data_IF_676318032287
#
_entry.id   IF_676318032287
#
_cell.length_a   1.000
_cell.length_b   1.000
_cell.length_c   1.000
_cell.angle_alpha   90.00
_cell.angle_beta   90.00
_cell.angle_gamma   90.00
#
_symmetry.space_group_name_H-M   'P 1'
#
loop_
_entity.id
_entity.type
_entity.pdbx_description
1 polymer ?
#
# COMPACT_ATOMS: atom_id res chain seq x y z
N UNK A 1 -9.34 13.08 7.23
CA UNK A 1 -8.64 12.24 6.64
C UNK A 1 -8.46 10.60 7.06
N UNK A 2 -8.44 10.01 6.23
CA UNK A 2 -7.93 8.67 6.54
C UNK A 2 -6.23 8.61 7.30
N UNK A 3 -6.17 7.58 8.43
CA UNK A 3 -5.22 7.78 8.56
C UNK A 3 -4.66 6.44 9.02
N UNK A 4 -4.12 5.71 7.92
CA UNK A 4 -3.60 4.49 7.77
C UNK A 4 -2.45 4.03 7.49
N UNK A 5 -1.52 3.41 8.16
CA UNK A 5 -0.32 2.98 8.41
C UNK A 5 -0.55 1.45 7.55
N UNK A 6 0.71 1.13 7.13
CA UNK A 6 1.28 0.05 6.23
C UNK A 6 2.27 -0.57 6.77
N UNK A 7 2.53 -1.83 7.25
CA UNK A 7 3.81 -2.54 7.15
C UNK A 7 3.90 -3.52 6.39
N UNK A 8 5.38 -3.83 5.69
CA UNK A 8 5.28 -4.60 4.62
C UNK A 8 6.73 -4.98 5.00
N UNK A 9 6.71 -6.71 4.90
CA UNK A 9 7.71 -7.43 5.36
C UNK A 9 7.74 -8.05 3.72
N UNK A 10 9.10 -8.39 3.50
CA UNK A 10 9.42 -8.87 2.19
C UNK A 10 9.81 -10.51 2.68
N UNK A 11 9.95 -11.33 1.53
CA UNK A 11 10.73 -12.34 1.64
C UNK A 11 12.28 -12.64 1.84
N UNK A 12 12.76 -11.41 1.31
CA UNK A 12 14.12 -11.23 1.83
C UNK A 12 14.81 -10.77 3.22
N UNK A 13 13.70 -10.45 4.03
CA UNK A 13 13.52 -9.93 5.44
C UNK A 13 13.37 -8.44 5.23
N UNK A 14 13.20 -7.65 4.67
CA UNK A 14 13.30 -6.19 4.40
C UNK A 14 11.91 -6.30 4.85
N UNK A 15 11.77 -4.91 5.85
CA UNK A 15 10.88 -4.33 6.36
C UNK A 15 10.66 -3.25 6.32
N UNK A 16 9.36 -2.62 6.47
CA UNK A 16 9.45 -1.04 6.37
C UNK A 16 7.93 -0.46 6.72
N UNK A 17 7.51 0.12 6.57
CA UNK A 17 6.05 1.08 7.01
C UNK A 17 5.90 2.06 5.98
N UNK A 18 4.59 2.12 5.96
CA UNK A 18 4.47 3.70 4.79
C UNK A 18 3.09 3.90 5.27
N UNK A 19 2.94 5.26 5.33
CA UNK A 19 1.93 6.09 5.66
C UNK A 19 1.37 6.85 4.07
N UNK A 20 0.41 6.12 3.45
CA UNK A 20 0.31 7.12 2.02
C UNK A 20 -0.27 8.75 2.13
N UNK A 21 -0.06 8.99 1.13
CA UNK A 21 -0.05 10.51 0.94
C UNK A 21 -1.20 10.60 0.33
N UNK A 22 -1.74 12.26 0.67
CA UNK A 22 -3.09 12.32 -0.46
C UNK A 22 -2.95 12.20 -1.55
N UNK A 23 -1.60 12.04 -2.19
CA UNK A 23 -1.47 12.40 -3.84
C UNK A 23 -1.50 10.65 -4.05
N UNK A 24 -0.93 9.64 -3.36
CA UNK A 24 -1.19 8.28 -3.46
C UNK A 24 -2.69 7.67 -3.07
N UNK A 25 -3.41 8.31 -2.11
CA UNK A 25 -4.91 7.87 -2.40
C UNK A 25 -5.97 8.06 -3.35
N UNK A 26 -5.08 9.85 -4.47
CA UNK A 26 -5.83 10.11 -5.35
C UNK A 26 -5.64 8.94 -6.29
N UNK A 27 -4.38 8.56 -6.48
CA UNK A 27 -4.03 7.68 -7.26
C UNK A 27 -4.76 6.06 -7.43
N UNK A 28 -5.00 5.68 -5.84
CA UNK A 28 -5.53 4.52 -6.02
C UNK A 28 -7.20 4.79 -6.52
N UNK A 29 -7.90 6.00 -5.89
CA UNK A 29 -8.94 6.05 -6.87
C UNK A 29 -8.90 6.19 -8.49
N UNK A 30 -8.11 6.52 -9.06
CA UNK A 30 -8.09 6.68 -10.38
C UNK A 30 -7.64 5.03 -10.67
N UNK A 31 -6.76 4.41 -9.92
CA UNK A 31 -6.65 3.16 -10.40
C UNK A 31 -7.69 2.18 -10.12
N UNK A 32 -8.46 1.88 -8.84
CA UNK A 32 -9.35 1.23 -8.84
C UNK A 32 -10.73 2.23 -9.06
N UNK A 33 -11.11 3.26 -9.66
CA UNK A 33 -12.16 3.46 -9.53
C UNK A 33 -13.15 2.97 -8.43
N UNK A 34 -12.64 4.01 -7.55
CA UNK A 34 -13.48 3.59 -6.02
C UNK A 34 -12.90 4.72 -5.51
N UNK A 35 -13.92 5.36 -4.46
CA UNK A 35 -13.24 5.85 -3.41
C UNK A 35 -12.62 5.44 -2.38
N UNK A 36 -11.92 7.13 -1.84
CA UNK A 36 -10.70 6.02 -0.76
C UNK A 36 -11.88 5.48 0.07
N UNK A 37 -13.14 6.16 0.33
CA UNK A 37 -14.05 6.13 1.54
C UNK A 37 -14.50 4.19 1.80
N UNK A 38 -14.11 3.72 0.51
CA UNK A 38 -14.56 2.27 0.70
C UNK A 38 -13.58 1.30 1.38
N UNK A 39 -12.39 1.72 1.75
CA UNK A 39 -11.30 1.12 2.47
C UNK A 39 -12.02 1.10 3.58
N UNK A 40 -13.00 1.55 4.03
CA UNK A 40 -13.50 1.57 5.78
C UNK A 40 -14.67 0.42 5.48
N UNK A 41 -15.29 -0.29 4.78
CA UNK A 41 -16.09 -1.39 4.31
C UNK A 41 -15.72 -2.50 3.44
N UNK A 42 -14.91 -2.20 2.49
CA UNK A 42 -14.44 -3.55 1.61
C UNK A 42 -12.89 -2.76 1.60
N UNK A 43 -12.02 -3.78 1.67
CA UNK A 43 -10.51 -3.80 1.96
C UNK A 43 -10.65 -5.48 1.07
N UNK A 44 -9.54 -5.08 0.33
CA UNK A 44 -9.16 -6.05 -0.39
C UNK A 44 -7.69 -5.93 -0.13
N UNK A 45 -6.89 -7.32 -0.08
CA UNK A 45 -5.03 -7.21 0.37
C UNK A 45 -4.73 -6.63 -1.33
N UNK A 46 -5.38 -6.96 -2.12
CA UNK A 46 -4.98 -5.99 -3.59
C UNK A 46 -4.49 -4.43 -3.34
N UNK A 47 -5.73 -4.06 -2.58
CA UNK A 47 -6.21 -2.83 -2.09
C UNK A 47 -4.79 -2.32 -1.30
N UNK A 48 -4.22 -3.07 -0.47
CA UNK A 48 -3.05 -2.66 0.79
C UNK A 48 -2.14 -2.56 -0.45
N UNK A 49 -1.77 -3.69 -0.60
CA UNK A 49 -0.45 -4.08 -1.10
C UNK A 49 -0.36 -2.73 -2.35
N UNK A 50 -1.35 -2.39 -2.90
CA UNK A 50 -0.80 -1.62 -4.24
C UNK A 50 -0.77 0.00 -3.50
N UNK A 51 -1.63 0.23 -2.53
CA UNK A 51 -1.24 1.33 -1.58
C UNK A 51 0.40 1.27 -0.92
N UNK A 52 0.81 0.83 -0.61
CA UNK A 52 1.80 -0.12 -0.02
C UNK A 52 3.30 0.38 -1.05
N UNK A 53 3.05 -0.21 -2.29
CA UNK A 53 3.63 -0.21 -3.28
C UNK A 53 4.15 1.25 -4.06
N UNK A 54 2.81 1.79 -4.17
CA UNK A 54 2.85 3.15 -4.83
C UNK A 54 3.00 4.08 -3.88
N UNK A 55 3.21 3.70 -2.34
CA UNK A 55 3.32 4.82 -1.49
C UNK A 55 5.02 5.04 -1.47
N UNK A 56 5.72 3.85 -1.52
CA UNK A 56 6.77 3.29 -1.13
C UNK A 56 7.62 4.23 -3.31
N UNK A 57 7.47 3.94 -3.97
CA UNK A 57 7.78 4.87 -5.05
C UNK A 57 7.75 6.19 -4.75
N UNK A 58 6.68 6.38 -4.53
CA UNK A 58 6.57 8.29 -3.87
C UNK A 58 7.46 8.60 -3.36
N UNK A 59 7.96 7.62 -2.45
CA UNK A 59 9.24 8.37 -1.20
C UNK A 59 10.50 7.78 -1.88
N UNK A 60 10.37 7.54 -3.23
CA UNK A 60 12.09 7.18 -3.72
C UNK A 60 12.58 5.39 -3.23
N UNK A 61 11.88 4.75 -2.48
CA UNK A 61 12.24 3.10 -2.21
C UNK A 61 12.30 2.30 -3.63
N UNK A 62 13.29 1.64 -3.65
CA UNK A 62 13.16 0.93 -4.91
C UNK A 62 12.69 -0.15 -4.77
N UNK A 63 11.34 -0.53 -5.37
CA UNK A 63 10.85 -1.60 -5.35
C UNK A 63 10.32 -2.01 -6.69
N UNK A 64 9.94 -3.61 -7.05
CA UNK A 64 10.01 -4.05 -7.77
C UNK A 64 8.88 -3.24 -8.92
N UNK A 65 8.13 -3.84 -9.89
CA UNK A 65 6.66 -3.73 -10.75
C UNK A 65 5.93 -4.37 -9.71
N UNK A 66 4.91 -4.26 -9.90
CA UNK A 66 3.77 -4.70 -8.46
C UNK A 66 3.29 -5.91 -8.90
N UNK A 67 3.15 -6.29 -10.00
CA UNK A 67 3.43 -8.26 -10.00
C UNK A 67 4.55 -8.66 -9.48
N UNK A 68 5.32 -8.38 -9.37
CA UNK A 68 6.42 -9.22 -9.23
C UNK A 68 6.90 -8.59 -7.67
N UNK A 69 6.11 -7.78 -6.94
CA UNK A 69 6.29 -7.08 -6.03
C UNK A 69 5.23 -7.87 -4.64
N UNK A 70 4.08 -8.11 -4.97
CA UNK A 70 3.52 -9.08 -4.83
C UNK A 70 3.84 -10.11 -4.31
N UNK A 71 4.52 -10.83 -5.13
CA UNK A 71 5.24 -12.22 -4.95
C UNK A 71 6.18 -11.53 -4.18
N UNK A 72 6.90 -11.12 -3.89
CA UNK A 72 7.58 -10.59 -2.81
C UNK A 72 7.32 -10.48 -1.53
N UNK A 73 5.98 -10.48 -1.15
CA UNK A 73 5.78 -9.62 0.00
C UNK A 73 5.22 -10.77 0.83
N UNK A 74 5.86 -10.93 1.50
CA UNK A 74 5.75 -12.18 2.95
C UNK A 74 4.29 -11.57 4.10
N UNK A 75 4.46 -10.47 4.47
CA UNK A 75 3.31 -10.23 5.66
C UNK A 75 3.12 -8.72 5.16
N UNK A 76 1.78 -8.34 5.44
CA UNK A 76 1.21 -6.93 5.33
C UNK A 76 -0.01 -6.63 6.21
N UNK A 77 0.52 -5.86 6.41
CA UNK A 77 -0.27 -5.36 8.22
C UNK A 77 -0.76 -4.06 8.13
N UNK A 78 -2.16 -3.87 8.90
CA UNK A 78 -2.34 -2.40 8.99
C UNK A 78 -1.93 -1.99 9.88
N UNK A 79 -1.26 -1.17 10.17
CA UNK A 79 -1.06 -0.93 11.69
C UNK A 79 -1.53 0.43 12.63
N UNK A 80 -2.07 0.03 13.43
CA UNK A 80 -3.04 1.46 13.91
C UNK A 80 -1.99 1.98 15.22
N UNK A 81 -2.10 3.14 14.98
CA UNK A 81 -1.66 4.41 15.90
C UNK A 81 -2.51 4.20 17.32
#
# INVERSE_FOLDING_TARGET
MIDLSLSVTLDSGEQWTVKPSVGTYIKFERHFKKPVTSLGSEVALEHLAWLAWEQARHEGRPVALFDKFIDQVENLEMVSD
#
